data_IF_376082122103
#
_entry.id   IF_376082122103
#
_cell.length_a   1.000
_cell.length_b   1.000
_cell.length_c   1.000
_cell.angle_alpha   90.00
_cell.angle_beta   90.00
_cell.angle_gamma   90.00
#
_symmetry.space_group_name_H-M   'P 1'
#
loop_
_entity.id
_entity.type
_entity.pdbx_description
1 polymer ?
#
# COMPACT_ATOMS: atom_id res chain seq x y z
N UNK A 1 -38.78 -43.60 -42.92
CA UNK A 1 -38.29 -43.05 -41.55
C UNK A 1 -37.26 -42.59 -41.14
N UNK A 2 -36.93 -41.49 -40.44
CA UNK A 2 -36.26 -40.31 -40.17
C UNK A 2 -35.41 -40.79 -39.41
N UNK A 3 -33.84 -40.08 -39.35
CA UNK A 3 -33.00 -39.93 -38.18
C UNK A 3 -32.18 -38.62 -38.54
N UNK A 4 -32.27 -38.15 -38.00
CA UNK A 4 -31.34 -36.48 -38.29
C UNK A 4 -30.45 -36.55 -37.02
N UNK A 5 -29.06 -36.56 -37.55
CA UNK A 5 -27.84 -36.41 -36.83
C UNK A 5 -28.01 -35.23 -36.70
N UNK A 6 -28.31 -34.18 -35.57
CA UNK A 6 -27.82 -33.09 -35.11
C UNK A 6 -26.26 -32.67 -34.71
N UNK A 7 -25.73 -32.09 -35.32
CA UNK A 7 -24.33 -32.25 -35.13
C UNK A 7 -23.91 -30.15 -34.41
N UNK A 8 -24.06 -30.59 -32.99
CA UNK A 8 -23.86 -28.85 -31.79
C UNK A 8 -22.51 -28.50 -32.14
N UNK A 9 -21.50 -28.18 -33.26
CA UNK A 9 -20.01 -27.50 -32.74
C UNK A 9 -20.43 -25.92 -31.42
N UNK A 10 -19.73 -26.27 -31.05
CA UNK A 10 -19.39 -25.43 -30.03
C UNK A 10 -18.96 -23.86 -30.15
N UNK A 11 -19.51 -23.23 -29.72
CA UNK A 11 -18.23 -21.52 -29.50
C UNK A 11 -17.20 -21.59 -28.35
N UNK A 12 -16.23 -21.52 -28.57
CA UNK A 12 -15.30 -21.26 -27.35
C UNK A 12 -15.35 -19.51 -27.23
N UNK A 13 -16.16 -19.45 -25.77
CA UNK A 13 -16.08 -17.97 -24.83
C UNK A 13 -14.97 -18.56 -24.86
N UNK A 14 -14.23 -17.47 -25.06
CA UNK A 14 -12.61 -16.65 -24.40
C UNK A 14 -12.89 -15.85 -23.13
N UNK A 15 -13.09 -16.32 -22.18
CA UNK A 15 -13.22 -15.84 -20.85
C UNK A 15 -12.37 -14.67 -20.69
N UNK A 16 -12.36 -13.83 -20.21
CA UNK A 16 -11.37 -12.68 -20.38
C UNK A 16 -10.40 -13.29 -18.43
N UNK A 17 -9.21 -12.85 -18.59
CA UNK A 17 -8.30 -13.49 -17.61
C UNK A 17 -8.10 -12.52 -16.64
N UNK A 18 -8.67 -12.52 -15.97
CA UNK A 18 -8.52 -11.30 -14.48
C UNK A 18 -7.43 -11.34 -14.07
N UNK A 19 -6.97 -10.29 -14.01
CA UNK A 19 -5.71 -9.83 -13.33
C UNK A 19 -6.27 -9.92 -12.01
N UNK A 20 -6.17 -11.23 -11.09
CA UNK A 20 -6.35 -11.27 -9.57
C UNK A 20 -4.72 -10.87 -9.11
N UNK A 21 -4.93 -9.17 -8.71
CA UNK A 21 -3.77 -9.30 -7.59
C UNK A 21 -3.78 -9.67 -6.37
N UNK A 22 -2.61 -10.25 -5.89
CA UNK A 22 -2.93 -10.90 -4.66
C UNK A 22 -3.02 -10.42 -3.44
N UNK A 23 -4.23 -10.39 -2.49
CA UNK A 23 -4.35 -9.74 -1.46
C UNK A 23 -3.45 -10.68 -0.07
N UNK A 24 -3.31 -9.88 0.67
CA UNK A 24 -2.23 -9.90 1.85
C UNK A 24 -2.91 -9.13 3.02
N UNK A 25 -2.75 -9.87 3.87
CA UNK A 25 -3.33 -8.82 5.74
C UNK A 25 -1.92 -8.14 6.07
N UNK A 26 -2.14 -6.72 6.39
CA UNK A 26 -1.29 -5.49 6.49
C UNK A 26 -1.78 -4.83 8.03
N UNK A 27 -1.05 -4.38 9.18
CA UNK A 27 -0.68 -3.63 9.85
C UNK A 27 -2.10 -4.04 10.97
N UNK A 28 -2.01 -5.55 11.29
CA UNK A 28 -2.71 -6.09 12.42
C UNK A 28 -4.20 -6.12 12.99
N UNK A 29 -5.11 -6.15 12.41
CA UNK A 29 -6.43 -5.24 12.65
C UNK A 29 -6.64 -4.18 12.56
N UNK A 30 -7.81 -3.50 11.75
CA UNK A 30 -8.60 -2.02 11.51
C UNK A 30 -7.78 -0.94 11.86
N UNK A 31 -6.27 0.09 11.44
CA UNK A 31 -5.88 0.98 11.60
C UNK A 31 -7.03 1.91 12.11
N UNK A 32 -6.95 2.86 13.31
CA UNK A 32 -6.92 3.55 13.91
C UNK A 32 -7.06 5.16 13.00
N UNK A 33 -7.79 5.21 11.86
CA UNK A 33 -7.97 6.21 10.95
C UNK A 33 -8.49 7.24 11.36
N UNK A 34 -8.97 7.80 12.21
CA UNK A 34 -9.84 8.25 13.48
C UNK A 34 -8.51 8.92 14.20
N UNK A 35 -7.50 8.30 14.59
CA UNK A 35 -6.87 8.84 15.14
C UNK A 35 -5.94 10.18 14.59
N UNK A 36 -5.10 11.36 15.49
CA UNK A 36 -4.52 12.24 14.70
C UNK A 36 -3.42 12.19 13.78
N UNK A 37 -3.44 12.79 12.90
CA UNK A 37 -2.29 12.19 11.96
C UNK A 37 -1.03 13.59 12.53
N UNK A 38 -0.05 13.05 13.10
CA UNK A 38 1.12 13.91 13.50
C UNK A 38 2.34 13.81 12.61
N UNK A 39 2.94 14.74 11.91
CA UNK A 39 4.34 15.66 11.07
C UNK A 39 4.96 15.76 11.86
N UNK A 40 6.63 15.36 11.57
CA UNK A 40 7.90 15.77 12.21
C UNK A 40 8.80 15.92 11.65
N UNK A 41 9.59 17.10 10.92
CA UNK A 41 10.40 16.97 9.80
C UNK A 41 11.56 17.97 9.92
N UNK A 42 12.66 18.00 9.45
CA UNK A 42 13.56 19.53 9.47
C UNK A 42 12.96 20.89 9.48
N UNK A 43 12.63 20.67 8.26
CA UNK A 43 12.30 21.86 7.41
C UNK A 43 10.55 21.88 6.68
N UNK A 44 9.76 22.76 6.72
CA UNK A 44 8.52 23.10 6.91
C UNK A 44 8.39 24.19 5.62
N UNK A 45 7.54 24.01 4.34
CA UNK A 45 7.33 25.17 3.48
C UNK A 45 6.23 25.15 3.09
N UNK A 46 5.21 25.93 3.19
CA UNK A 46 3.56 26.41 3.19
C UNK A 46 3.59 27.00 1.70
N UNK A 47 2.38 26.42 1.14
CA UNK A 47 1.71 27.37 0.24
C UNK A 47 0.48 27.78 0.02
N UNK A 48 0.36 28.55 0.47
CA UNK A 48 -1.36 28.75 0.68
C UNK A 48 -2.00 28.96 -0.31
N UNK A 49 -1.04 29.27 -1.98
CA UNK A 49 -2.14 29.31 -3.44
C UNK A 49 -2.91 28.07 -3.65
N UNK A 50 -1.49 27.18 -3.57
CA UNK A 50 -2.17 25.80 -3.74
C UNK A 50 -2.49 25.10 -3.16
N UNK A 51 -2.63 25.10 -2.13
CA UNK A 51 -3.60 24.55 -0.82
C UNK A 51 -2.58 23.52 -0.29
N UNK A 52 -1.29 23.54 -0.05
CA UNK A 52 0.01 22.65 0.49
C UNK A 52 0.54 23.04 1.73
N UNK A 53 1.65 22.00 1.90
CA UNK A 53 2.84 22.08 2.72
C UNK A 53 3.76 20.90 2.34
N UNK A 54 5.09 20.86 1.72
CA UNK A 54 6.17 20.57 1.86
C UNK A 54 6.92 20.65 3.17
N UNK A 55 7.38 18.99 3.55
CA UNK A 55 7.94 18.33 4.40
C UNK A 55 9.12 18.20 3.68
N UNK A 56 10.47 18.56 4.23
CA UNK A 56 11.32 18.01 3.71
C UNK A 56 12.62 17.86 4.91
N UNK A 57 13.61 16.94 4.87
CA UNK A 57 14.27 16.05 5.58
C UNK A 57 13.32 15.43 6.91
N UNK A 58 14.40 14.12 7.14
CA UNK A 58 13.80 13.31 8.22
C UNK A 58 12.45 13.33 8.54
N UNK A 59 11.40 13.34 7.40
CA UNK A 59 10.22 13.30 7.61
C UNK A 59 9.45 12.04 8.47
N UNK A 60 8.74 12.00 9.46
CA UNK A 60 7.84 11.19 10.36
C UNK A 60 6.53 11.67 10.52
N UNK A 61 5.77 11.01 9.69
CA UNK A 61 4.58 10.80 9.74
C UNK A 61 3.68 9.96 11.07
N UNK A 62 2.92 10.06 11.80
CA UNK A 62 2.42 9.12 12.49
C UNK A 62 0.82 8.98 12.56
N UNK A 63 0.07 7.74 12.69
CA UNK A 63 -1.06 7.70 12.89
C UNK A 63 -1.73 6.88 13.66
N UNK A 64 -2.01 6.91 14.91
CA UNK A 64 -1.63 5.70 15.60
C UNK A 64 -0.43 5.02 15.91
N UNK A 65 -0.55 3.31 15.36
CA UNK A 65 0.43 2.68 15.87
C UNK A 65 1.15 2.69 14.64
N UNK A 66 0.76 3.23 13.09
CA UNK A 66 1.34 3.44 12.13
C UNK A 66 2.14 4.82 11.99
N UNK A 67 3.53 4.08 11.26
CA UNK A 67 4.54 5.16 11.10
C UNK A 67 5.14 5.30 9.64
N UNK A 68 5.12 6.59 9.04
CA UNK A 68 5.18 6.64 7.54
C UNK A 68 6.86 7.56 7.69
N UNK A 69 7.54 6.97 7.34
CA UNK A 69 9.23 8.20 7.23
C UNK A 69 9.48 8.47 5.89
N UNK A 70 9.83 9.19 5.43
CA UNK A 70 10.58 9.75 3.51
C UNK A 70 11.46 10.71 3.74
N UNK A 71 11.87 10.85 3.19
CA UNK A 71 13.20 12.10 2.75
C UNK A 71 12.03 13.34 2.86
N UNK A 72 10.68 13.42 1.89
CA UNK A 72 10.49 14.56 1.41
C UNK A 72 8.79 14.00 1.69
N UNK A 73 7.84 14.90 2.08
CA UNK A 73 6.19 14.51 2.15
C UNK A 73 5.61 16.17 1.42
N UNK A 74 4.96 15.75 0.33
CA UNK A 74 3.75 17.01 0.28
C UNK A 74 2.68 16.59 0.48
N UNK A 75 1.89 17.46 1.63
CA UNK A 75 0.75 17.83 2.17
C UNK A 75 -0.34 18.21 0.90
N UNK A 76 -1.33 18.04 0.92
CA UNK A 76 -2.42 18.59 0.18
C UNK A 76 -3.49 18.49 0.58
N UNK A 77 -3.95 19.98 1.06
CA UNK A 77 -5.36 20.10 1.75
C UNK A 77 -6.95 20.16 0.95
N UNK A 78 -7.72 19.67 1.79
CA UNK A 78 -9.42 20.47 1.13
C UNK A 78 -8.83 22.18 0.54
N UNK A 79 -10.15 21.98 -0.25
CA UNK A 79 -10.51 23.85 -0.69
C UNK A 79 -10.36 24.90 0.54
N UNK A 80 -11.09 24.26 1.60
CA UNK A 80 -11.41 24.76 2.85
C UNK A 80 -10.14 24.59 3.87
N UNK A 81 -9.17 24.12 3.55
CA UNK A 81 -7.88 24.19 4.47
C UNK A 81 -7.97 23.49 5.70
N UNK A 82 -9.39 22.88 5.80
CA UNK A 82 -9.73 22.21 6.69
C UNK A 82 -9.36 20.87 7.41
N UNK A 83 -8.89 20.07 6.65
CA UNK A 83 -8.32 19.03 6.64
C UNK A 83 -7.24 18.29 5.54
N UNK A 84 -6.09 17.12 5.58
CA UNK A 84 -6.13 16.84 4.91
C UNK A 84 -6.51 16.12 3.37
N UNK A 85 -6.34 16.32 2.50
CA UNK A 85 -6.97 15.16 1.49
C UNK A 85 -5.75 14.38 0.89
N UNK A 86 -4.80 14.60 0.78
CA UNK A 86 -3.47 13.47 0.61
C UNK A 86 -2.23 13.50 0.99
N UNK A 87 -1.18 12.93 1.47
CA UNK A 87 0.00 13.50 0.95
C UNK A 87 0.73 12.34 0.06
N UNK A 88 1.96 12.96 -0.22
CA UNK A 88 2.95 12.53 -1.54
C UNK A 88 4.25 12.39 -0.62
N UNK A 89 4.45 11.00 -0.07
CA UNK A 89 6.30 10.77 0.24
C UNK A 89 7.13 9.96 -0.93
N UNK A 90 8.22 11.02 -0.97
CA UNK A 90 9.10 10.18 -2.03
C UNK A 90 10.38 10.28 -1.55
N UNK A 91 11.53 9.57 -2.18
CA UNK A 91 13.10 9.53 -2.03
C UNK A 91 13.27 8.47 -1.21
N UNK A 92 12.39 7.06 -1.14
CA UNK A 92 12.42 6.33 0.06
C UNK A 92 11.39 6.41 0.60
N UNK A 93 10.53 5.78 0.98
CA UNK A 93 9.29 5.55 1.77
C UNK A 93 9.41 3.99 2.74
N UNK A 94 9.44 4.28 3.59
CA UNK A 94 8.94 3.33 4.79
C UNK A 94 7.94 3.41 5.22
N UNK A 95 6.84 2.65 5.20
CA UNK A 95 5.74 2.26 6.03
C UNK A 95 5.59 1.04 7.22
N UNK A 96 5.71 1.58 8.49
CA UNK A 96 5.54 0.26 9.83
C UNK A 96 3.97 0.82 10.00
N UNK A 97 3.46 -0.67 10.48
CA UNK A 97 2.40 -0.75 11.16
C UNK A 97 2.44 -2.55 12.28
N UNK A 98 2.77 -1.91 12.98
CA UNK A 98 3.06 -3.00 14.51
C UNK A 98 3.99 -3.72 13.57
N UNK A 99 3.96 -5.38 13.31
CA UNK A 99 4.96 -6.08 13.14
C UNK A 99 4.96 -5.91 11.53
N UNK A 100 4.50 -5.47 10.82
CA UNK A 100 4.89 -5.55 9.38
C UNK A 100 6.00 -3.91 8.97
N UNK A 101 6.13 -3.93 8.21
CA UNK A 101 7.42 -2.79 7.35
C UNK A 101 7.03 -3.13 5.73
N UNK A 102 6.70 -1.75 5.12
CA UNK A 102 6.77 -1.96 3.80
C UNK A 102 7.50 -0.86 3.11
N UNK A 103 8.69 -1.13 2.52
CA UNK A 103 9.79 -0.27 1.32
C UNK A 103 8.90 0.06 0.22
N UNK A 104 9.40 1.80 -0.20
CA UNK A 104 8.81 1.77 -1.52
C UNK A 104 9.64 3.18 -2.16
N UNK A 105 9.75 3.43 -3.18
CA UNK A 105 10.42 4.96 -3.70
C UNK A 105 9.29 5.70 -3.61
N UNK A 106 8.32 5.51 -3.85
CA UNK A 106 7.22 6.45 -3.43
C UNK A 106 5.62 6.43 -3.01
N UNK A 107 5.24 7.11 -1.81
CA UNK A 107 3.82 6.34 -1.55
C UNK A 107 2.53 7.85 -1.58
N UNK A 108 1.65 7.17 -1.73
CA UNK A 108 0.75 7.98 -1.90
C UNK A 108 -0.67 7.15 -0.61
N UNK A 109 -0.63 8.57 0.29
CA UNK A 109 -1.91 8.38 1.22
C UNK A 109 -3.06 9.24 0.79
N UNK A 110 -4.04 8.71 0.76
CA UNK A 110 -5.64 9.30 0.30
C UNK A 110 -6.15 9.02 1.52
N UNK A 111 -6.56 10.16 2.72
CA UNK A 111 -7.22 10.27 3.58
C UNK A 111 -8.46 9.98 4.30
N UNK A 112 -9.68 10.61 2.82
CA UNK A 112 -10.85 10.58 2.89
C UNK A 112 -10.69 9.06 1.75
N UNK A 113 -9.82 8.50 1.04
CA UNK A 113 -10.22 6.96 0.57
C UNK A 113 -9.55 5.90 1.64
N UNK A 114 -8.58 6.37 2.76
CA UNK A 114 -8.25 5.48 3.59
C UNK A 114 -7.54 4.21 2.89
N UNK A 115 -6.55 5.02 2.09
CA UNK A 115 -5.78 3.87 0.93
C UNK A 115 -3.98 4.36 0.87
N UNK A 116 -3.25 3.78 1.16
CA UNK A 116 -1.51 3.66 0.65
C UNK A 116 -1.55 3.36 -0.44
N UNK A 117 -0.67 3.88 -1.55
CA UNK A 117 -0.79 3.71 -2.37
C UNK A 117 1.07 3.84 -2.83
N UNK A 118 1.72 2.57 -2.08
CA UNK A 118 3.35 2.22 -2.55
C UNK A 118 3.62 2.12 -4.04
N UNK A 119 4.85 2.63 -4.68
CA UNK A 119 5.17 2.32 -6.04
C UNK A 119 6.69 2.19 -6.01
N UNK A 120 7.10 1.65 -7.30
CA UNK A 120 8.83 1.70 -7.11
C UNK A 120 9.37 0.19 -6.40
N UNK A 121 9.36 -0.56 -6.67
CA UNK A 121 10.37 -1.61 -5.83
C UNK A 121 9.51 -2.05 -4.64
N UNK A 122 8.40 -2.36 -4.29
CA UNK A 122 7.61 -2.36 -3.10
C UNK A 122 8.61 -3.77 -2.35
N UNK A 123 8.97 -3.09 -1.35
CA UNK A 123 9.02 -4.93 -0.30
C UNK A 123 8.52 -4.91 0.96
N UNK A 124 7.24 -5.62 0.92
CA UNK A 124 6.61 -5.72 2.41
C UNK A 124 7.26 -7.27 3.28
N UNK A 125 7.84 -6.39 4.32
CA UNK A 125 8.21 -7.73 5.19
C UNK A 125 7.01 -7.85 6.32
N UNK A 126 6.95 -9.19 6.62
CA UNK A 126 5.29 -9.53 7.65
C UNK A 126 6.56 -11.04 8.21
N UNK A 127 6.79 -10.96 9.35
CA UNK A 127 7.55 -11.67 10.35
C UNK A 127 8.37 -12.42 9.78
N UNK A 128 8.56 -13.77 9.04
CA UNK A 128 9.79 -14.59 8.48
C UNK A 128 9.49 -14.53 6.80
N UNK A 129 8.39 -13.65 6.70
CA UNK A 129 8.35 -13.26 5.13
C UNK A 129 8.58 -12.17 4.26
N UNK A 130 9.30 -12.50 3.54
CA UNK A 130 9.26 -10.86 2.52
C UNK A 130 8.59 -11.15 0.96
N UNK A 131 7.58 -9.93 0.68
CA UNK A 131 6.95 -10.24 -0.86
C UNK A 131 7.36 -9.01 -1.25
N UNK A 132 7.90 -9.13 -2.59
CA UNK A 132 8.37 -7.92 -3.41
C UNK A 132 7.39 -8.23 -4.59
N UNK A 133 6.85 -6.67 -4.80
CA UNK A 133 5.78 -6.01 -6.26
C UNK A 133 6.43 -4.73 -6.77
N UNK A 134 6.21 -4.29 -7.78
CA UNK A 134 6.28 -3.39 -8.05
C UNK A 134 4.85 -2.26 -8.00
N UNK A 135 3.80 -2.83 -7.19
CA UNK A 135 3.05 -1.77 -6.81
C UNK A 135 2.52 -2.37 -5.85
N UNK A 136 1.75 -1.84 -4.55
CA UNK A 136 1.01 -2.63 -3.66
C UNK A 136 -0.06 -1.18 -2.93
N UNK A 137 -0.74 -1.74 -2.71
CA UNK A 137 -2.31 -0.81 -2.01
C UNK A 137 -2.28 -1.50 -1.15
N UNK A 138 -2.69 -0.58 -0.03
CA UNK A 138 -3.06 -1.00 1.66
C UNK A 138 -4.39 -0.36 1.34
N UNK A 139 -5.54 -0.86 2.19
CA UNK A 139 -6.44 -0.49 2.45
C UNK A 139 -6.36 -0.69 4.01
N UNK A 140 -6.53 0.94 5.08
CA UNK A 140 -6.48 1.01 6.11
C UNK A 140 -7.62 0.66 6.83
N UNK A 141 -8.81 -0.11 5.81
CA UNK A 141 -10.27 0.22 7.11
C UNK A 141 -10.13 -1.12 7.09
N UNK A 142 -9.83 -1.95 6.45
CA UNK A 142 -9.81 -3.49 6.37
C UNK A 142 -8.66 -4.37 6.98
N UNK A 143 -7.48 -3.20 7.18
CA UNK A 143 -6.13 -3.90 7.16
C UNK A 143 -5.11 -4.88 5.92
N UNK A 144 -5.77 -4.80 4.79
CA UNK A 144 -5.40 -5.59 4.05
C UNK A 144 -4.53 -4.48 2.93
N UNK A 145 -3.78 -5.44 2.24
CA UNK A 145 -2.76 -4.93 0.64
C UNK A 145 -3.05 -5.76 -0.39
N UNK A 146 -3.36 -5.49 -1.10
CA UNK A 146 -3.10 -5.90 -2.92
C UNK A 146 -1.92 -5.42 -3.13
N UNK A 147 -1.14 -6.57 -3.60
CA UNK A 147 0.24 -6.51 -4.70
C UNK A 147 -0.17 -6.94 -5.96
N UNK A 148 0.49 -5.51 -6.81
CA UNK A 148 0.57 -6.21 -8.56
C UNK A 148 2.11 -6.00 -9.15
N UNK A 149 1.89 -6.34 -10.27
CA UNK A 149 2.89 -6.55 -11.22
C UNK A 149 3.81 -7.53 -10.78
N UNK A 150 4.72 -7.50 -11.30
CA UNK A 150 6.01 -8.88 -10.51
C UNK A 150 5.63 -9.18 -9.27
N UNK A 151 5.04 -10.07 -8.46
CA UNK A 151 4.85 -10.40 -7.32
C UNK A 151 5.63 -11.47 -7.15
N UNK A 152 6.20 -11.58 -6.21
CA UNK A 152 7.76 -12.40 -5.93
C UNK A 152 7.63 -12.75 -3.90
N UNK A 153 7.43 -14.11 -3.67
CA UNK A 153 7.26 -14.12 -2.11
C UNK A 153 8.86 -14.72 -1.79
N UNK A 154 9.43 -14.76 -0.93
CA UNK A 154 10.33 -15.14 -0.29
C UNK A 154 9.77 -16.16 1.40
N UNK A 155 9.78 -17.04 1.70
CA UNK A 155 9.25 -17.60 2.80
C UNK A 155 10.74 -17.98 3.52
N UNK A 156 11.03 -17.11 4.50
CA UNK A 156 11.67 -17.48 5.68
C UNK A 156 11.92 -19.06 6.56
N UNK A 157 12.23 -20.13 5.37
CA UNK A 157 12.42 -21.80 6.48
C UNK A 157 12.95 -20.83 7.89
N UNK A 158 12.19 -21.16 8.29
CA UNK A 158 12.70 -21.26 9.91
C UNK A 158 13.13 -23.11 9.93
N UNK A 159 14.32 -23.05 9.51
CA UNK A 159 14.92 -24.51 10.32
C UNK A 159 15.21 -24.10 11.65
N UNK A 160 14.19 -24.33 12.82
CA UNK A 160 14.86 -24.60 13.81
C UNK A 160 15.45 -26.00 13.68
N UNK A 161 16.42 -26.25 13.20
CA UNK A 161 17.32 -27.54 13.71
C UNK A 161 16.78 -27.94 15.22
N UNK A 162 17.02 -28.71 15.16
CA UNK A 162 16.80 -29.95 16.10
C UNK A 162 18.31 -30.13 16.41
N UNK A 163 18.99 -29.68 17.75
CA UNK A 163 19.80 -29.69 18.22
C UNK A 163 20.21 -29.31 19.43
N UNK A 164 20.40 -30.11 20.74
CA UNK A 164 20.38 -30.94 21.20
C UNK A 164 19.94 -31.62 22.60
#
# INVERSE_FOLDING_TARGET
MYRILTAAIFIALAAPASAQGTSVAFGGMSQDTDAPVEVSADQLAVNQSDGTALYTGNVVIGQGEMRLAAPRVLIFYTEDESRIDRMEASGGVTLVSGEEAAEAERAVYSIDAGTILMTGNVLLTQGSSALTSERMIVNLDDGTAQMTGRVRTVIGNSSDETGQ
#
